data_IF_821241256550
#
_entry.id   IF_821241256550
#
_cell.length_a   1.000
_cell.length_b   1.000
_cell.length_c   1.000
_cell.angle_alpha   90.00
_cell.angle_beta   90.00
_cell.angle_gamma   90.00
#
_symmetry.space_group_name_H-M   'P 1'
#
loop_
_entity.id
_entity.type
_entity.pdbx_description
1 polymer ?
#
# COMPACT_ATOMS: atom_id res chain seq x y z
N UNK A 1 1.90 11.45 -8.03
CA UNK A 1 1.63 12.63 -7.94
C UNK A 1 0.77 13.30 -6.67
N UNK A 2 -0.84 12.75 -7.22
CA UNK A 2 -1.88 13.30 -6.59
C UNK A 2 -2.20 12.39 -5.36
N UNK A 3 -1.64 11.11 -5.41
CA UNK A 3 -1.68 10.59 -4.02
C UNK A 3 -0.48 10.68 -3.03
N UNK A 4 1.09 11.58 -3.39
CA UNK A 4 1.80 12.04 -2.56
C UNK A 4 0.75 13.62 -1.71
N UNK A 5 0.18 14.21 -2.62
CA UNK A 5 -0.58 14.97 -1.92
C UNK A 5 -1.68 15.18 -1.50
N UNK A 6 -2.47 13.60 -1.36
CA UNK A 6 -3.25 13.27 -0.73
C UNK A 6 -3.19 12.86 0.93
N UNK A 7 -1.79 12.06 0.75
CA UNK A 7 -1.27 11.70 2.20
C UNK A 7 -0.35 12.83 2.71
N UNK A 8 -0.37 14.24 2.23
CA UNK A 8 0.60 14.99 2.79
C UNK A 8 -0.94 16.02 3.48
N UNK A 9 -1.62 15.61 2.59
CA UNK A 9 -3.08 16.37 2.84
C UNK A 9 -3.71 15.85 4.39
N UNK A 10 -3.55 14.87 4.38
CA UNK A 10 -3.83 14.22 5.69
C UNK A 10 -3.41 14.31 6.84
N UNK A 11 -2.09 14.27 6.61
CA UNK A 11 -0.71 14.37 7.89
C UNK A 11 -0.87 15.72 8.40
N UNK A 12 -0.77 16.52 7.33
CA UNK A 12 -0.40 17.56 7.56
C UNK A 12 -1.33 18.87 8.20
N UNK A 13 -2.61 18.23 8.71
CA UNK A 13 -3.64 18.80 9.14
C UNK A 13 -3.00 18.82 10.73
N UNK A 14 -2.38 17.97 11.07
CA UNK A 14 -1.24 18.29 12.28
C UNK A 14 -0.50 19.71 12.20
N UNK A 15 -0.53 20.73 12.73
CA UNK A 15 -0.18 22.06 12.42
C UNK A 15 1.03 22.19 13.16
N UNK A 16 1.45 20.86 14.73
CA UNK A 16 1.76 21.80 15.74
C UNK A 16 3.55 21.95 15.61
N UNK A 17 3.89 20.79 14.88
CA UNK A 17 5.27 20.46 14.28
C UNK A 17 5.42 19.57 13.65
N UNK A 18 6.45 20.30 12.31
CA UNK A 18 6.58 19.85 11.02
C UNK A 18 7.54 18.46 11.22
N UNK A 19 8.26 18.15 12.19
CA UNK A 19 9.19 17.11 12.21
C UNK A 19 8.24 16.35 12.88
N UNK A 20 7.39 16.27 13.54
CA UNK A 20 6.05 15.49 14.13
C UNK A 20 5.17 14.44 13.05
N UNK A 21 4.93 15.69 11.92
CA UNK A 21 4.35 15.58 10.81
C UNK A 21 5.28 14.66 9.94
N UNK A 22 6.26 14.77 9.49
CA UNK A 22 7.29 14.29 8.64
C UNK A 22 7.40 12.99 9.66
N UNK A 23 7.70 12.45 10.71
CA UNK A 23 8.00 11.35 11.82
C UNK A 23 6.12 10.45 11.28
N UNK A 24 5.31 10.75 10.93
CA UNK A 24 3.90 10.47 11.06
C UNK A 24 4.28 9.87 9.70
N UNK A 25 4.57 10.69 8.92
CA UNK A 25 4.20 10.32 7.40
C UNK A 25 5.09 9.67 6.98
N UNK A 26 6.66 9.26 7.60
CA UNK A 26 7.31 8.58 7.56
C UNK A 26 7.14 7.09 8.08
N UNK A 27 6.44 6.78 8.93
CA UNK A 27 5.39 5.69 9.71
C UNK A 27 4.46 5.38 8.93
N UNK A 28 3.57 6.43 8.10
CA UNK A 28 2.46 5.58 7.54
C UNK A 28 2.90 4.85 5.91
N UNK A 29 4.44 5.55 5.60
CA UNK A 29 4.74 5.23 4.42
C UNK A 29 5.26 3.78 4.70
N UNK A 30 6.31 3.88 5.60
CA UNK A 30 6.55 2.28 6.17
C UNK A 30 5.27 1.28 6.46
N UNK A 31 4.14 1.47 6.97
CA UNK A 31 3.31 0.65 7.33
C UNK A 31 2.40 0.36 6.26
N UNK A 32 2.19 1.24 5.20
CA UNK A 32 1.69 0.58 3.80
C UNK A 32 2.42 0.10 3.16
N UNK A 33 3.59 0.24 2.68
CA UNK A 33 5.18 -0.73 1.67
C UNK A 33 4.62 -2.04 2.85
N UNK A 34 4.67 -1.91 4.29
CA UNK A 34 5.27 -3.37 4.79
C UNK A 34 3.49 -4.26 4.53
N UNK A 35 2.70 -3.76 4.15
CA UNK A 35 1.02 -3.89 3.67
C UNK A 35 1.51 -4.68 1.80
N UNK A 36 1.90 -4.07 1.62
CA UNK A 36 2.09 -4.35 -0.15
C UNK A 36 3.29 -5.38 -0.02
N UNK A 37 4.23 -5.21 0.85
CA UNK A 37 5.15 -6.92 1.07
C UNK A 37 4.10 -8.10 1.29
N UNK A 38 3.40 -7.71 2.06
CA UNK A 38 2.50 -8.77 2.38
C UNK A 38 1.46 -9.56 1.67
N UNK A 39 1.15 -8.83 1.31
CA UNK A 39 0.50 -9.12 -0.29
C UNK A 39 1.24 -9.93 -1.25
N UNK A 40 2.68 -9.09 -1.17
CA UNK A 40 3.35 -9.90 -2.80
C UNK A 40 4.06 -11.43 -2.02
N UNK A 41 3.97 -11.28 -0.74
CA UNK A 41 4.84 -12.74 -0.13
C UNK A 41 4.21 -13.97 0.86
N UNK A 42 2.51 -13.43 0.52
CA UNK A 42 2.07 -14.47 1.37
C UNK A 42 1.71 -15.64 1.30
N UNK A 43 1.94 -16.48 -0.23
CA UNK A 43 1.90 -17.78 -0.74
C UNK A 43 3.71 -18.19 -1.28
N UNK A 44 4.49 -16.90 -1.33
CA UNK A 44 5.83 -17.81 -1.49
C UNK A 44 7.03 -16.48 -1.49
N UNK A 45 7.89 -16.43 -1.77
CA UNK A 45 9.12 -15.43 -1.71
C UNK A 45 8.49 -14.46 -3.26
N UNK A 46 9.09 -13.30 -2.79
CA UNK A 46 8.61 -12.25 -3.76
C UNK A 46 9.05 -12.46 -4.79
N UNK A 47 8.27 -12.37 -6.20
CA UNK A 47 9.30 -12.34 -7.51
C UNK A 47 10.07 -11.16 -7.81
N UNK A 48 10.90 -11.37 -8.89
CA UNK A 48 11.39 -10.20 -9.39
C UNK A 48 10.37 -9.31 -9.92
N UNK A 49 8.79 -9.75 -10.35
CA UNK A 49 8.42 -8.93 -11.35
C UNK A 49 7.54 -8.26 -10.15
N UNK A 50 7.28 -8.69 -8.95
CA UNK A 50 6.96 -8.14 -7.89
C UNK A 50 7.35 -7.25 -7.14
N UNK A 51 8.68 -7.27 -6.85
CA UNK A 51 9.73 -6.58 -6.36
C UNK A 51 9.95 -5.50 -7.13
N UNK A 52 10.30 -5.53 -8.47
CA UNK A 52 9.78 -4.37 -8.93
C UNK A 52 9.23 -3.12 -9.14
N UNK A 53 8.02 -3.86 -8.95
CA UNK A 53 6.79 -3.70 -8.54
C UNK A 53 6.42 -2.53 -7.80
N UNK A 54 6.72 -3.57 -6.88
CA UNK A 54 6.53 -2.78 -5.47
C UNK A 54 7.88 -1.38 -5.11
N UNK A 55 8.76 -1.36 -5.82
CA UNK A 55 9.69 -0.06 -5.82
C UNK A 55 9.06 1.17 -6.68
N UNK A 56 8.22 0.85 -7.80
CA UNK A 56 7.69 1.32 -8.21
C UNK A 56 6.47 1.63 -8.01
N UNK A 57 5.82 1.15 -7.03
CA UNK A 57 3.90 2.06 -6.69
C UNK A 57 4.96 2.75 -5.42
N UNK A 58 6.08 2.65 -4.64
CA UNK A 58 6.69 3.15 -3.70
C UNK A 58 6.84 4.63 -3.76
N UNK A 59 8.22 4.15 -5.19
CA UNK A 59 8.44 5.60 -5.81
C UNK A 59 7.52 6.02 -6.32
N UNK A 60 6.43 5.97 -7.06
CA UNK A 60 5.43 6.61 -8.04
C UNK A 60 4.90 7.69 -7.00
N UNK A 61 4.03 6.26 -5.51
CA UNK A 61 3.08 6.88 -5.21
C UNK A 61 3.22 8.30 -3.97
N UNK A 62 4.34 8.07 -3.52
CA UNK A 62 4.96 9.02 -2.18
C UNK A 62 5.96 9.91 -2.97
N UNK A 63 6.39 9.92 -4.40
CA UNK A 63 7.54 10.76 -5.02
C UNK A 63 8.89 10.40 -4.91
N UNK A 64 9.25 9.45 -4.35
CA UNK A 64 10.85 9.14 -3.54
C UNK A 64 11.49 8.94 -4.89
N UNK A 65 12.88 9.16 -4.71
CA UNK A 65 13.72 9.02 -5.36
C UNK A 65 14.51 7.33 -5.32
N UNK A 66 14.96 6.82 -6.30
CA UNK A 66 15.41 5.51 -6.27
C UNK A 66 16.33 5.02 -4.94
N UNK A 67 17.03 5.57 -4.33
CA UNK A 67 17.44 5.41 -3.02
C UNK A 67 16.48 5.32 -2.07
N UNK A 68 15.81 6.18 -1.75
CA UNK A 68 14.28 6.44 -0.71
C UNK A 68 13.89 5.31 -0.93
N UNK A 69 13.46 4.83 -2.54
CA UNK A 69 12.33 4.05 -2.69
C UNK A 69 13.17 2.59 -2.21
N UNK A 70 14.52 2.29 -2.49
CA UNK A 70 15.30 1.14 -2.23
C UNK A 70 15.41 0.97 -0.96
N UNK A 71 15.86 1.91 -0.15
CA UNK A 71 15.33 1.80 1.40
C UNK A 71 14.15 1.70 2.10
N UNK A 72 12.77 2.38 1.75
CA UNK A 72 11.77 1.88 2.09
C UNK A 72 11.44 0.52 1.77
N UNK A 73 11.58 0.05 0.40
CA UNK A 73 11.30 -1.49 0.45
C UNK A 73 12.32 -2.39 1.26
N UNK A 74 13.59 -2.16 1.73
CA UNK A 74 14.09 -2.74 2.82
C UNK A 74 13.50 -3.11 3.90
N UNK A 75 13.99 -1.55 4.53
CA UNK A 75 12.54 -1.45 6.11
C UNK A 75 11.41 -2.09 6.14
N UNK A 76 10.64 -2.07 4.77
CA UNK A 76 9.23 -2.44 4.92
C UNK A 76 9.32 -4.25 4.68
N UNK A 77 10.30 -4.99 4.44
CA UNK A 77 10.24 -6.47 4.34
C UNK A 77 11.31 -6.47 5.95
N UNK A 78 11.88 -6.02 6.14
CA UNK A 78 12.06 -6.23 7.46
C UNK A 78 10.68 -6.01 8.62
N UNK A 79 10.35 -5.10 8.65
CA UNK A 79 9.10 -4.39 9.62
C UNK A 79 7.84 -5.66 9.48
N UNK A 80 7.57 -6.42 7.96
CA UNK A 80 7.02 -7.18 7.85
C UNK A 80 7.13 -8.56 8.59
N UNK A 81 8.29 -9.16 8.08
CA UNK A 81 9.22 -9.63 9.12
C UNK A 81 8.64 -10.31 10.76
N UNK A 82 8.78 -9.01 11.14
CA UNK A 82 8.70 -8.67 12.89
C UNK A 82 7.37 -8.51 13.13
N UNK A 83 6.65 -8.50 12.26
CA UNK A 83 5.06 -8.70 12.88
C UNK A 83 4.55 -9.79 12.23
N UNK A 84 3.78 -9.98 14.08
CA UNK A 84 3.15 -10.44 14.21
C UNK A 84 1.84 -10.59 13.46
N UNK A 85 0.87 -9.80 13.34
CA UNK A 85 -0.08 -9.56 12.44
C UNK A 85 -0.46 -8.04 11.75
N UNK A 86 -1.30 -8.23 10.69
CA UNK A 86 -1.32 -6.91 10.36
C UNK A 86 -2.19 -5.72 11.26
N UNK A 87 -2.87 -5.72 11.98
CA UNK A 87 -3.17 -5.34 12.92
C UNK A 87 -1.95 -3.59 13.34
N UNK A 88 -1.06 -3.97 13.54
CA UNK A 88 -0.12 -2.99 14.00
C UNK A 88 0.17 -1.74 12.72
N UNK A 89 -0.08 -1.91 11.39
CA UNK A 89 -0.02 -1.36 10.18
C UNK A 89 -1.32 -0.61 10.44
N UNK A 90 -2.64 -1.58 10.43
CA UNK A 90 -3.89 -0.95 10.03
C UNK A 90 -4.26 0.16 11.36
N UNK A 91 -4.00 -0.18 12.24
CA UNK A 91 -3.96 0.97 13.47
C UNK A 91 -3.52 2.19 13.25
N UNK A 92 -2.26 2.17 12.71
CA UNK A 92 -1.11 3.52 12.71
C UNK A 92 -1.96 4.05 11.64
N UNK A 93 -2.37 3.65 10.66
CA UNK A 93 -3.13 4.08 9.28
C UNK A 93 -4.54 4.75 9.77
N UNK A 94 -5.46 4.08 10.70
CA UNK A 94 -6.44 4.34 11.09
C UNK A 94 -6.46 6.03 11.60
N UNK A 95 -5.42 5.80 12.45
CA UNK A 95 -5.12 7.14 12.92
C UNK A 95 -4.96 8.44 12.23
N UNK A 96 -3.86 7.84 11.39
CA UNK A 96 -3.17 8.89 10.65
C UNK A 96 -3.92 9.47 9.36
N UNK A 97 -4.47 8.74 8.61
CA UNK A 97 -5.28 9.09 7.90
C UNK A 97 -6.57 8.74 7.45
N UNK A 98 -7.21 9.69 6.55
CA UNK A 98 -8.91 9.93 6.72
C UNK A 98 -9.02 8.72 5.31
N UNK A 99 -10.35 8.53 5.14
CA UNK A 99 -11.41 7.61 4.07
C UNK A 99 -10.16 7.72 3.08
N UNK A 100 -10.28 8.59 2.28
CA UNK A 100 -9.50 9.05 0.94
C UNK A 100 -8.02 8.06 1.42
N UNK A 101 -7.52 8.60 2.03
CA UNK A 101 -6.11 7.96 2.01
C UNK A 101 -5.93 6.30 2.30
N UNK A 102 -6.93 5.77 3.61
CA UNK A 102 -7.50 4.48 3.38
C UNK A 102 -7.55 3.80 1.97
N UNK A 103 -8.33 4.23 1.62
CA UNK A 103 -9.19 4.05 0.43
C UNK A 103 -7.57 3.74 -0.93
N UNK A 104 -6.93 4.63 -0.97
CA UNK A 104 -5.72 4.58 -1.53
C UNK A 104 -4.72 3.52 -1.16
N UNK A 105 -4.50 3.39 0.21
CA UNK A 105 -3.66 2.12 0.77
C UNK A 105 -3.98 0.44 -0.02
N UNK A 106 -5.73 0.52 0.14
CA UNK A 106 -6.40 -0.65 -0.60
C UNK A 106 -6.08 -1.19 -1.92
N UNK A 107 -6.03 0.55 -2.69
CA UNK A 107 -5.92 0.58 -4.07
C UNK A 107 -4.62 0.06 -4.55
N UNK A 108 -3.23 0.71 -3.60
CA UNK A 108 -2.16 0.17 -3.87
C UNK A 108 -2.00 -1.45 -3.55
N UNK A 109 -2.72 -2.29 -2.38
CA UNK A 109 -2.78 -3.38 -2.71
C UNK A 109 -3.21 -4.32 -3.77
N UNK A 110 -4.42 -3.39 -4.12
CA UNK A 110 -5.01 -4.35 -5.63
C UNK A 110 -3.76 -4.38 -6.84
N UNK A 111 -3.42 -2.87 -6.67
CA UNK A 111 -1.72 -2.95 -7.99
C UNK A 111 -0.91 -3.95 -7.54
N UNK A 112 -0.48 -4.19 -6.15
CA UNK A 112 0.62 -5.29 -5.67
C UNK A 112 0.12 -6.69 -6.57
N UNK A 113 -1.25 -7.03 -6.44
CA UNK A 113 -1.96 -8.26 -6.76
C UNK A 113 -1.86 -8.70 -7.79
N UNK A 114 -2.19 -7.51 -8.85
CA UNK A 114 -2.75 -7.79 -10.00
C UNK A 114 -1.33 -7.50 -10.99
N UNK A 115 -0.23 -7.35 -10.23
CA UNK A 115 1.00 -6.97 -11.41
C UNK A 115 1.10 -8.24 -12.33
N UNK A 116 0.82 -9.33 -12.04
CA UNK A 116 1.59 -11.07 -12.92
C UNK A 116 0.17 -11.06 -13.53
N UNK A 117 -0.93 -10.14 -13.82
CA UNK A 117 -2.05 -10.61 -14.38
C UNK A 117 -3.45 -11.18 -13.95
N UNK A 118 -3.65 -11.63 -12.45
CA UNK A 118 -3.65 -12.96 -11.89
C UNK A 118 -3.94 -12.54 -10.26
N UNK A 119 -5.13 -13.09 -9.78
CA UNK A 119 -5.23 -12.72 -8.40
C UNK A 119 -5.33 -14.66 -8.19
N UNK A 120 -4.90 -14.51 -6.81
CA UNK A 120 -4.91 -15.80 -5.99
C UNK A 120 -5.58 -15.64 -4.61
N UNK A 121 -6.20 -16.52 -3.91
CA UNK A 121 -7.20 -16.82 -3.07
C UNK A 121 -6.22 -16.09 -1.59
N UNK A 122 -5.10 -16.17 -1.62
CA UNK A 122 -4.68 -15.76 -0.33
C UNK A 122 -3.99 -14.09 -0.54
N UNK A 123 -3.66 -13.65 -1.79
CA UNK A 123 -3.43 -12.43 -1.82
C UNK A 123 -4.88 -11.63 -1.64
N UNK A 124 -6.38 -11.95 -2.07
CA UNK A 124 -7.12 -11.27 -2.02
C UNK A 124 -7.72 -11.19 -0.62
N UNK A 125 -7.68 -12.53 -0.03
CA UNK A 125 -7.86 -12.42 1.44
C UNK A 125 -7.23 -11.71 2.82
N UNK A 126 -5.87 -11.57 2.01
CA UNK A 126 -4.91 -10.09 2.84
C UNK A 126 -5.95 -9.02 2.72
N UNK A 127 -6.04 -8.73 1.27
CA UNK A 127 -6.42 -7.42 0.94
C UNK A 127 -7.97 -7.08 1.63
N UNK A 128 -8.37 -8.11 1.60
CA UNK A 128 -10.02 -7.89 1.92
C UNK A 128 -9.94 -7.86 3.37
N UNK A 129 -8.85 -8.49 4.19
CA UNK A 129 -8.76 -8.44 5.91
C UNK A 129 -8.21 -6.59 6.12
N UNK A 130 -7.45 -6.56 5.05
CA UNK A 130 -6.82 -5.45 5.70
C UNK A 130 -7.97 -3.99 5.09
N UNK A 131 -8.47 -4.56 4.26
CA UNK A 131 -9.75 -3.39 4.02
C UNK A 131 -10.52 -3.66 5.07
N UNK A 132 -11.36 -4.53 5.79
CA UNK A 132 -12.06 -4.34 6.71
C UNK A 132 -11.82 -3.11 8.05
N UNK A 133 -10.20 -3.80 8.22
CA UNK A 133 -9.30 -3.27 8.93
C UNK A 133 -9.45 -1.42 8.78
N UNK A 134 -9.35 -1.44 7.62
CA UNK A 134 -8.83 0.19 7.58
C UNK A 134 -10.58 0.57 7.06
N UNK A 135 -11.55 -0.01 7.76
CA UNK A 135 -13.08 0.30 7.33
C UNK A 135 -13.50 1.09 6.09
N UNK A 136 -12.84 0.17 5.06
CA UNK A 136 -13.26 0.61 3.26
C UNK A 136 -14.50 -0.44 3.37
N UNK A 137 -15.27 0.20 2.88
CA UNK A 137 -16.44 -0.74 2.25
C UNK A 137 -16.38 -1.64 1.37
N UNK A 138 -16.99 -2.67 1.62
CA UNK A 138 -17.12 -3.82 0.77
C UNK A 138 -17.14 -3.69 -1.05
N UNK A 139 -18.45 -2.84 -1.21
CA UNK A 139 -18.59 -2.29 -2.13
C UNK A 139 -17.46 -1.40 -2.90
N UNK A 140 -16.85 -1.23 -2.43
CA UNK A 140 -15.77 0.23 -2.68
C UNK A 140 -14.53 -0.87 -3.15
N UNK A 141 -14.13 -1.81 -2.30
CA UNK A 141 -12.87 -2.97 -2.50
C UNK A 141 -13.35 -3.52 -4.03
N UNK A 142 -14.24 -3.83 -3.73
CA UNK A 142 -15.23 -4.87 -4.83
C UNK A 142 -14.69 -3.93 -6.47
N UNK A 143 -15.18 -2.73 -6.44
CA UNK A 143 -14.73 -1.96 -7.52
C UNK A 143 -14.00 -1.68 -8.16
N UNK A 144 -12.78 -1.32 -6.43
CA UNK A 144 -11.74 -1.30 -6.95
C UNK A 144 -10.52 -2.45 -7.64
N UNK A 145 -11.13 -3.95 -7.02
CA UNK A 145 -10.37 -4.34 -7.60
C UNK A 145 -11.21 -4.42 -9.04
N UNK A 146 -11.92 -4.74 -9.66
CA UNK A 146 -12.48 -4.90 -11.18
C UNK A 146 -11.86 -3.94 -11.35
N UNK A 147 -12.06 -2.27 -11.68
CA UNK A 147 -11.19 -1.54 -11.77
C UNK A 147 -9.68 -1.78 -12.84
N UNK A 148 -9.11 -2.55 -11.37
CA UNK A 148 -7.54 -2.35 -11.80
C UNK A 148 -7.31 -3.82 -12.46
N UNK A 149 -7.91 -4.86 -12.68
CA UNK A 149 -8.24 -5.97 -13.67
C UNK A 149 -8.65 -5.72 -14.56
N UNK A 150 -9.32 -4.92 -15.20
CA UNK A 150 -9.77 -4.53 -16.10
C UNK A 150 -8.70 -3.65 -16.86
N UNK A 151 -8.01 -2.54 -16.46
CA UNK A 151 -6.86 -1.87 -16.26
C UNK A 151 -6.04 -2.63 -17.07
N UNK A 152 -5.24 -3.48 -16.60
CA UNK A 152 -4.66 -4.96 -16.77
C UNK A 152 -4.96 -5.46 -17.93
N UNK A 153 -5.80 -5.78 -18.21
CA UNK A 153 -6.32 -6.44 -19.30
C UNK A 153 -6.55 -5.65 -20.56
N UNK A 154 -6.52 -4.44 -20.43
CA UNK A 154 -6.31 -3.55 -21.64
C UNK A 154 -5.01 -3.43 -21.81
N UNK A 155 -3.88 -3.33 -20.96
CA UNK A 155 -2.56 -3.42 -21.18
C UNK A 155 -2.08 -4.33 -22.21
N UNK A 156 -2.66 -5.78 -21.01
CA UNK A 156 -1.97 -6.65 -21.60
C UNK A 156 -2.65 -7.20 -22.97
N UNK A 157 -3.43 -6.63 -23.87
CA UNK A 157 -3.85 -6.97 -25.34
C UNK A 157 -3.35 -5.90 -25.85
N UNK A 158 -2.83 -4.78 -25.58
CA UNK A 158 -1.96 -3.46 -26.18
C UNK A 158 -0.51 -4.02 -26.94
#
# INVERSE_FOLDING_TARGET
>A
MFALGSFKTFIGKCREDSVARNQMEAKCRLATAALLVRVATVDSDISEVRSKQLHRILRSRFGLDDSSATQLVEDAHAAERSAIDLYQFTRLLNRALDDKGRHQVVQMMWEMAYVEGRLNGFEANVIWRTADLLGVPSRQRVEMGQQIAAERSILASS
#
